data_IF_145295529234
#
_entry.id   IF_145295529234
#
_cell.length_a   1.000
_cell.length_b   1.000
_cell.length_c   1.000
_cell.angle_alpha   90.00
_cell.angle_beta   90.00
_cell.angle_gamma   90.00
#
_symmetry.space_group_name_H-M   'P 1'
#
loop_
_entity.id
_entity.type
_entity.pdbx_description
1 polymer ?
#
# COMPACT_ATOMS: atom_id res chain seq x y z
N UNK A 1 19.47 -8.92 15.97
CA UNK A 1 19.41 -9.12 14.38
C UNK A 1 17.39 -8.89 14.29
N UNK A 2 17.23 -8.81 12.43
CA UNK A 2 16.09 -8.98 12.39
C UNK A 2 15.28 -10.31 12.61
N UNK A 3 14.26 -10.25 13.31
CA UNK A 3 13.37 -11.59 12.84
C UNK A 3 13.32 -11.94 11.46
N UNK A 4 13.16 -11.55 10.97
CA UNK A 4 13.25 -11.61 9.57
C UNK A 4 14.49 -10.86 8.30
N UNK A 5 14.34 -12.01 7.05
CA UNK A 5 15.27 -11.13 6.12
C UNK A 5 15.07 -10.48 5.40
N UNK A 6 13.89 -10.89 5.22
CA UNK A 6 12.98 -9.91 3.81
C UNK A 6 11.65 -9.51 4.84
N UNK A 7 11.71 -7.99 4.20
CA UNK A 7 9.94 -7.60 4.77
C UNK A 7 9.79 -6.51 3.65
N UNK A 8 8.34 -7.07 3.43
CA UNK A 8 7.24 -5.88 2.50
C UNK A 8 6.79 -4.96 3.01
N UNK A 9 6.73 -3.97 2.46
CA UNK A 9 6.34 -3.20 3.04
C UNK A 9 5.06 -2.55 1.56
N UNK A 10 3.82 -2.19 2.46
CA UNK A 10 3.00 -1.51 1.67
C UNK A 10 3.14 -0.06 1.99
N UNK A 11 2.64 0.66 0.77
CA UNK A 11 3.44 1.87 0.70
C UNK A 11 1.97 3.02 1.03
N UNK A 12 0.63 2.99 0.66
CA UNK A 12 -0.37 3.90 1.12
C UNK A 12 -0.80 3.65 2.62
N UNK A 13 -1.01 4.13 3.36
CA UNK A 13 -1.37 3.64 5.15
C UNK A 13 -0.11 3.20 5.65
N UNK A 14 0.55 2.77 5.10
CA UNK A 14 1.58 1.70 5.76
C UNK A 14 3.00 2.64 6.20
N UNK A 15 3.57 3.00 4.94
CA UNK A 15 4.87 4.06 4.61
C UNK A 15 4.56 5.48 4.41
N UNK A 16 3.17 5.67 3.95
CA UNK A 16 2.90 7.33 3.65
C UNK A 16 1.33 7.40 4.15
N UNK A 17 1.22 8.54 4.87
CA UNK A 17 -0.16 9.09 4.72
C UNK A 17 -0.60 9.78 3.51
N UNK A 18 -1.62 9.08 2.31
CA UNK A 18 -1.81 9.37 0.92
C UNK A 18 -2.96 9.70 1.16
N UNK A 19 -4.16 9.85 1.99
CA UNK A 19 -5.50 9.70 1.64
C UNK A 19 -5.68 11.39 1.34
N UNK A 20 -5.14 12.46 1.63
CA UNK A 20 -5.26 13.70 0.89
C UNK A 20 -5.38 13.52 -0.45
N UNK A 21 -4.35 13.17 -0.95
CA UNK A 21 -3.94 13.11 -2.46
C UNK A 21 -4.82 12.32 -3.30
N UNK A 22 -5.27 10.78 -2.64
CA UNK A 22 -6.12 10.02 -2.68
C UNK A 22 -7.80 10.31 -2.83
N UNK A 23 -8.28 11.08 -2.30
CA UNK A 23 -9.52 11.68 -1.52
C UNK A 23 -9.54 12.72 -2.84
N UNK A 24 -8.88 13.71 -3.10
CA UNK A 24 -8.60 14.92 -4.00
C UNK A 24 -9.08 14.00 -5.12
N UNK A 25 -8.19 13.62 -5.77
CA UNK A 25 -7.87 12.58 -7.17
C UNK A 25 -9.58 11.74 -7.12
N UNK A 26 -10.05 11.32 -6.31
CA UNK A 26 -10.86 10.61 -6.54
C UNK A 26 -12.34 11.87 -6.47
N UNK A 27 -12.55 12.82 -5.45
CA UNK A 27 -13.10 13.77 -5.87
C UNK A 27 -13.37 14.34 -6.99
N UNK A 28 -12.22 14.87 -7.85
CA UNK A 28 -12.42 15.18 -8.99
C UNK A 28 -12.58 14.28 -9.80
N UNK A 29 -12.13 12.95 -10.00
CA UNK A 29 -12.88 12.04 -11.14
C UNK A 29 -14.57 11.57 -11.04
N UNK A 30 -15.14 11.81 -9.03
CA UNK A 30 -17.08 12.00 -9.49
C UNK A 30 -17.15 13.21 -9.95
N UNK A 31 -16.41 14.46 -9.74
CA UNK A 31 -17.31 15.76 -10.26
C UNK A 31 -17.26 15.56 -11.37
N UNK A 32 -15.76 15.16 -12.50
CA UNK A 32 -16.57 15.08 -14.00
C UNK A 32 -17.37 14.46 -14.25
N UNK A 33 -17.79 13.81 -13.29
CA UNK A 33 -18.90 12.73 -13.74
C UNK A 33 -20.44 12.85 -13.43
N UNK A 34 -20.54 14.63 -12.82
CA UNK A 34 -21.39 15.10 -12.23
C UNK A 34 -22.53 14.49 -10.95
N UNK A 35 -21.35 13.31 -10.20
CA UNK A 35 -21.27 12.63 -9.25
C UNK A 35 -21.32 13.58 -7.70
N UNK A 36 -22.12 13.83 -6.99
CA UNK A 36 -22.12 14.44 -6.09
C UNK A 36 -21.41 13.49 -4.40
N UNK A 37 -20.18 14.33 -4.13
CA UNK A 37 -19.77 13.66 -3.01
C UNK A 37 -19.96 14.55 -1.66
N UNK A 38 -21.11 14.09 -1.30
CA UNK A 38 -21.70 14.77 -0.06
C UNK A 38 -20.67 14.35 1.33
N UNK A 39 -19.98 13.31 1.16
CA UNK A 39 -19.22 13.23 2.49
C UNK A 39 -17.59 12.76 1.83
N UNK A 40 -16.98 13.65 1.67
CA UNK A 40 -15.17 13.37 1.28
C UNK A 40 -14.40 12.39 2.82
N UNK A 41 -15.21 12.60 3.47
CA UNK A 41 -14.39 11.09 5.02
C UNK A 41 -14.76 10.03 4.39
N UNK A 42 -16.00 9.94 3.64
CA UNK A 42 -16.39 8.40 3.67
C UNK A 42 -15.38 7.71 2.14
N UNK A 43 -14.85 8.51 1.20
CA UNK A 43 -13.81 8.06 0.32
C UNK A 43 -12.73 7.53 0.71
N UNK A 44 -12.48 7.75 2.19
CA UNK A 44 -11.16 6.94 2.70
C UNK A 44 -11.19 5.24 2.10
N UNK A 45 -12.00 4.46 2.13
CA UNK A 45 -12.06 3.31 1.29
C UNK A 45 -11.46 2.99 0.08
N UNK A 46 -11.34 4.13 -0.41
CA UNK A 46 -9.94 3.92 -1.86
C UNK A 46 -9.05 4.03 -1.52
N UNK A 47 -8.51 4.24 -0.49
CA UNK A 47 -7.21 4.56 0.21
C UNK A 47 -6.51 2.97 0.47
N UNK A 48 -5.24 2.30 -0.32
CA UNK A 48 -5.36 1.23 -0.49
C UNK A 48 -5.76 -0.05 -1.27
N UNK A 49 -7.24 0.32 -1.74
CA UNK A 49 -7.76 -1.20 -2.54
C UNK A 49 -7.37 -0.69 -4.00
N UNK A 50 -7.59 -1.60 -5.39
CA UNK A 50 -7.38 -1.41 -6.41
C UNK A 50 -8.41 -0.20 -6.59
N UNK A 51 -8.56 0.77 -7.53
CA UNK A 51 -9.16 1.46 -8.08
C UNK A 51 -10.98 1.34 -8.48
N UNK A 52 -10.33 0.22 -9.82
CA UNK A 52 -11.31 -0.44 -10.57
C UNK A 52 -12.27 -0.82 -9.37
N UNK A 53 -11.80 -2.14 -8.64
CA UNK A 53 -12.80 -2.24 -7.44
C UNK A 53 -13.24 -1.69 -6.64
N UNK A 54 -12.76 -0.81 -6.37
CA UNK A 54 -13.32 0.65 -5.44
C UNK A 54 -14.62 1.36 -6.24
N UNK A 55 -14.56 1.66 -7.61
CA UNK A 55 -15.34 2.35 -8.21
C UNK A 55 -16.38 1.63 -8.43
N UNK A 56 -16.43 0.24 -8.75
CA UNK A 56 -17.18 -0.68 -9.11
C UNK A 56 -18.36 -1.45 -7.67
N UNK A 57 -17.61 -1.36 -6.69
CA UNK A 57 -18.23 -1.62 -5.19
C UNK A 57 -18.97 -0.24 -5.17
N UNK A 58 -18.42 1.11 -4.53
CA UNK A 58 -18.87 2.20 -3.89
C UNK A 58 -20.16 3.02 -4.66
N UNK A 59 -19.55 3.35 -6.47
CA UNK A 59 -20.58 3.57 -7.13
C UNK A 59 -20.96 2.52 -8.46
N UNK A 60 -21.20 1.18 -8.48
CA UNK A 60 -22.01 0.38 -9.05
C UNK A 60 -20.95 0.56 -10.41
N UNK A 61 -19.86 1.13 -10.60
CA UNK A 61 -19.44 1.65 -11.82
C UNK A 61 -18.95 0.20 -12.82
N UNK A 62 -19.07 -0.29 -14.06
CA UNK A 62 -18.60 -1.07 -14.62
C UNK A 62 -17.24 -1.24 -15.15
N UNK A 63 -16.67 -2.16 -15.78
CA UNK A 63 -15.27 -1.83 -16.32
C UNK A 63 -14.66 -0.57 -16.94
N UNK A 64 -15.23 -0.50 -18.18
CA UNK A 64 -15.68 0.76 -18.84
C UNK A 64 -15.86 1.88 -18.70
N UNK A 65 -16.43 2.43 -17.50
CA UNK A 65 -16.86 3.46 -16.68
C UNK A 65 -15.93 3.31 -15.57
N UNK A 66 -15.41 2.63 -14.88
CA UNK A 66 -14.22 2.39 -14.10
C UNK A 66 -12.73 2.81 -14.62
N UNK A 67 -12.86 2.52 -15.49
CA UNK A 67 -11.46 2.78 -16.27
C UNK A 67 -11.46 4.25 -17.17
N UNK A 68 -12.78 4.74 -17.09
CA UNK A 68 -12.56 6.43 -17.43
C UNK A 68 -12.23 7.09 -16.06
N UNK A 69 -13.08 6.41 -14.67
CA UNK A 69 -12.65 7.49 -13.91
C UNK A 69 -11.30 6.82 -13.04
N UNK A 70 -10.88 6.12 -13.57
CA UNK A 70 -9.28 5.92 -13.35
C UNK A 70 -8.25 7.02 -13.78
N UNK A 71 -8.71 7.08 -15.45
CA UNK A 71 -8.11 8.12 -15.88
C UNK A 71 -7.88 9.41 -15.23
N UNK A 72 -9.78 9.89 -14.92
CA UNK A 72 -9.91 11.39 -14.76
C UNK A 72 -9.34 11.38 -13.20
N UNK A 73 -9.22 10.47 -12.42
CA UNK A 73 -8.59 10.20 -11.63
C UNK A 73 -6.64 10.96 -11.46
N UNK A 74 -6.51 9.91 -12.52
CA UNK A 74 -5.26 10.39 -13.17
C UNK A 74 -4.71 11.45 -12.88
N UNK A 75 -5.41 12.56 -13.90
CA UNK A 75 -5.01 13.75 -14.08
C UNK A 75 -4.89 14.41 -12.72
N UNK A 76 -5.59 14.29 -11.61
CA UNK A 76 -5.54 15.03 -10.17
C UNK A 76 -4.11 14.59 -10.04
N UNK A 77 -4.06 13.26 -9.96
CA UNK A 77 -2.96 12.34 -8.97
C UNK A 77 -1.91 12.84 -9.96
N UNK A 78 -1.33 12.68 -10.91
CA UNK A 78 -0.10 12.89 -11.42
C UNK A 78 0.40 14.04 -11.54
N UNK A 79 -0.43 15.34 -11.72
CA UNK A 79 -0.26 16.86 -11.33
C UNK A 79 0.12 16.98 -10.18
N UNK A 80 -0.92 16.51 -9.01
CA UNK A 80 -0.39 17.05 -7.77
C UNK A 80 -0.98 16.27 -6.28
N UNK A 81 -1.50 15.73 -6.86
CA UNK A 81 -2.28 14.24 -5.42
C UNK A 81 -1.05 13.83 -5.29
N UNK A 82 -0.01 13.02 -5.78
CA UNK A 82 1.27 12.50 -5.75
C UNK A 82 1.51 13.04 -4.59
N UNK A 83 1.76 14.45 -4.55
CA UNK A 83 2.12 14.92 -3.39
C UNK A 83 1.74 15.57 -2.60
N UNK A 84 0.51 15.68 -2.50
CA UNK A 84 -0.70 15.85 -1.08
C UNK A 84 -0.36 14.33 -0.71
N UNK A 85 0.78 14.24 0.30
CA UNK A 85 1.16 12.77 1.16
C UNK A 85 2.44 13.43 1.77
N UNK A 86 2.21 12.41 3.24
CA UNK A 86 3.50 12.39 4.10
C UNK A 86 3.78 10.95 4.52
N UNK A 87 5.42 11.37 5.00
CA UNK A 87 5.37 10.11 5.35
C UNK A 87 5.51 10.17 6.83
N UNK A 88 4.77 8.65 7.52
CA UNK A 88 4.27 8.80 8.44
C UNK A 88 6.20 8.93 9.60
N UNK A 89 5.72 9.67 11.01
CA UNK A 89 6.82 10.16 11.48
C UNK A 89 7.59 8.77 11.73
N UNK A 90 8.76 8.63 12.32
CA UNK A 90 9.56 7.61 12.83
C UNK A 90 9.74 6.89 11.63
N UNK A 91 8.81 6.28 10.25
CA UNK A 91 9.47 5.73 9.28
C UNK A 91 10.88 5.06 8.72
N UNK A 92 11.52 6.75 8.58
CA UNK A 92 13.19 6.36 8.13
C UNK A 92 13.90 5.85 9.12
N UNK A 93 13.48 6.14 10.14
CA UNK A 93 14.33 5.87 11.17
C UNK A 93 14.25 4.23 11.76
N UNK A 94 13.19 3.61 11.05
CA UNK A 94 12.82 2.00 11.83
C UNK A 94 13.42 1.46 10.02
N UNK A 95 13.21 2.14 9.22
CA UNK A 95 13.29 1.08 7.90
C UNK A 95 15.10 1.60 7.74
N UNK A 96 15.86 1.99 9.04
CA UNK A 96 16.97 2.56 8.76
C UNK A 96 18.09 1.08 9.42
N UNK A 97 17.33 1.21 11.01
CA UNK A 97 17.51 0.19 12.03
C UNK A 97 17.45 -0.94 11.16
N UNK A 98 16.20 -1.49 10.43
CA UNK A 98 16.23 -2.67 9.96
C UNK A 98 17.16 -3.49 8.79
N UNK A 99 17.41 -2.29 8.21
CA UNK A 99 18.92 -2.49 7.32
C UNK A 99 19.86 -2.46 8.10
N UNK A 100 20.40 -2.09 8.72
CA UNK A 100 21.98 -1.98 9.80
C UNK A 100 21.87 -3.52 10.90
N UNK A 101 19.87 -3.78 11.25
CA UNK A 101 20.02 -4.96 11.53
C UNK A 101 20.02 -6.76 10.09
N UNK A 102 20.79 -6.14 9.41
CA UNK A 102 21.02 -7.10 7.67
C UNK A 102 19.58 -7.29 7.22
N UNK A 103 18.20 -6.39 7.35
CA UNK A 103 17.35 -6.92 6.59
C UNK A 103 17.18 -6.52 5.55
N UNK A 104 16.26 -7.41 4.38
CA UNK A 104 16.02 -6.82 3.17
C UNK A 104 15.00 -6.29 2.89
N UNK A 105 14.67 -4.60 2.40
CA UNK A 105 13.57 -4.44 2.58
C UNK A 105 13.11 -4.27 0.91
N UNK A 106 11.73 -3.96 0.74
CA UNK A 106 10.84 -4.11 -0.88
C UNK A 106 9.64 -3.80 -0.09
N UNK A 107 9.16 -2.45 -1.34
CA UNK A 107 7.69 -2.03 -1.62
C UNK A 107 7.13 -2.81 -1.93
N UNK A 108 5.89 -3.84 -1.58
CA UNK A 108 4.94 -4.80 -2.28
C UNK A 108 3.75 -3.44 -2.01
N UNK A 109 3.07 -2.69 -3.74
CA UNK A 109 1.92 -1.97 -2.79
C UNK A 109 0.98 -2.10 -4.26
N UNK A 110 -0.05 -2.17 -3.72
CA UNK A 110 -1.31 -2.14 -4.98
C UNK A 110 -1.46 -0.76 -5.82
N UNK A 111 -0.56 0.70 -5.16
CA UNK A 111 -0.16 1.52 -6.25
C UNK A 111 0.62 1.07 -7.76
N UNK A 112 0.44 1.48 -8.31
CA UNK A 112 1.01 1.54 -9.83
C UNK A 112 2.37 1.77 -9.93
N UNK A 113 3.29 1.11 -10.06
CA UNK A 113 4.73 1.15 -9.89
C UNK A 113 5.39 2.26 -9.75
N UNK A 114 5.55 3.05 -11.29
CA UNK A 114 5.76 4.11 -11.51
C UNK A 114 5.19 5.47 -10.47
N UNK A 115 3.91 5.41 -9.94
CA UNK A 115 3.92 6.16 -8.83
C UNK A 115 4.92 6.10 -7.63
N UNK A 116 4.45 4.71 -7.32
CA UNK A 116 5.46 4.09 -6.00
C UNK A 116 6.72 4.66 -6.26
N UNK A 117 7.52 4.39 -7.10
CA UNK A 117 8.73 4.70 -7.23
C UNK A 117 8.93 6.41 -7.22
N UNK A 118 7.95 6.87 -7.72
CA UNK A 118 8.08 8.61 -7.67
C UNK A 118 7.85 8.91 -6.75
N UNK A 119 7.14 8.58 -5.88
CA UNK A 119 6.83 8.78 -4.17
C UNK A 119 8.34 8.51 -3.13
N UNK A 120 8.63 7.25 -3.67
CA UNK A 120 9.45 6.95 -2.71
C UNK A 120 10.92 7.62 -2.56
N UNK A 121 11.35 8.26 -4.01
CA UNK A 121 12.17 9.15 -4.91
C UNK A 121 11.97 10.65 -3.85
N UNK A 122 11.10 10.96 -4.07
CA UNK A 122 10.93 12.30 -3.27
C UNK A 122 10.66 12.75 -2.42
N UNK A 123 10.51 11.35 -1.09
CA UNK A 123 10.74 11.23 0.57
C UNK A 123 12.05 10.86 0.58
N UNK A 124 12.79 10.44 -0.02
CA UNK A 124 14.09 9.82 0.33
C UNK A 124 13.79 8.42 0.64
N UNK A 125 13.23 7.70 0.47
CA UNK A 125 12.85 6.12 0.92
C UNK A 125 13.34 5.30 0.32
N UNK A 126 13.30 5.89 -1.07
CA UNK A 126 13.85 4.61 -2.35
C UNK A 126 15.51 3.94 -1.66
N UNK A 127 16.50 4.60 -0.66
CA UNK A 127 17.75 4.26 -0.89
C UNK A 127 17.27 3.35 0.29
N UNK A 128 16.30 2.76 1.30
CA UNK A 128 16.39 1.79 1.97
C UNK A 128 16.05 0.34 1.34
N UNK A 129 15.02 0.38 0.46
CA UNK A 129 14.58 -0.47 -0.37
C UNK A 129 15.72 -1.33 -1.40
N UNK A 130 15.70 -3.00 -1.31
CA UNK A 130 16.35 -3.49 -2.45
C UNK A 130 15.20 -3.49 -3.34
N UNK A 131 13.97 -3.56 -3.54
CA UNK A 131 13.22 -3.20 -4.59
C UNK A 131 12.01 -2.86 -4.94
N UNK A 132 11.04 -2.13 -5.43
CA UNK A 132 9.79 -0.89 -5.38
C UNK A 132 8.95 -2.07 -6.50
N UNK A 133 7.95 -2.83 -6.20
CA UNK A 133 6.96 -3.59 -7.24
C UNK A 133 5.50 -2.47 -6.99
N UNK A 134 5.28 -2.67 -7.72
CA UNK A 134 3.48 -2.40 -7.58
C UNK A 134 2.88 -2.45 -8.62
N UNK A 135 1.13 -2.47 -8.39
CA UNK A 135 0.53 -2.30 -9.90
C UNK A 135 0.74 -2.20 -11.13
N UNK A 136 0.25 -2.51 -12.10
CA UNK A 136 0.43 -2.12 -13.07
C UNK A 136 -0.47 -0.90 -13.89
N UNK A 137 -0.32 -0.31 -14.59
CA UNK A 137 -1.22 1.09 -15.43
C UNK A 137 -1.87 0.34 -15.88
N UNK A 138 -1.87 -0.38 -16.72
CA UNK A 138 -3.21 -1.51 -17.51
C UNK A 138 -4.06 -2.17 -16.68
N UNK A 139 -3.98 -2.18 -15.75
CA UNK A 139 -4.91 -2.75 -14.63
C UNK A 139 -4.79 -4.32 -14.68
N UNK A 140 -4.07 -4.75 -15.25
CA UNK A 140 -3.62 -6.18 -15.40
C UNK A 140 -3.43 -7.29 -13.98
N UNK A 141 -2.17 -6.64 -13.34
CA UNK A 141 -2.07 -6.65 -12.28
C UNK A 141 -2.19 -5.97 -11.09
N UNK A 142 -3.12 -5.54 -10.29
CA UNK A 142 -4.01 -5.22 -9.52
C UNK A 142 -4.14 -5.50 -7.93
N UNK A 143 -3.99 -7.42 -7.73
CA UNK A 143 -4.42 -7.56 -6.75
C UNK A 143 -2.84 -7.53 -5.43
N UNK A 144 -3.01 -7.31 -4.52
CA UNK A 144 -1.78 -7.27 -3.47
C UNK A 144 -0.77 -9.05 -3.31
N UNK A 145 -1.83 -10.10 -3.92
CA UNK A 145 -0.99 -11.03 -3.85
C UNK A 145 -0.27 -11.34 -5.53
N UNK A 146 0.01 -10.97 -5.94
CA UNK A 146 -0.02 -10.73 -7.34
C UNK A 146 1.68 -10.14 -7.60
N UNK A 147 1.09 -8.74 -6.89
CA UNK A 147 2.47 -7.73 -6.49
C UNK A 147 3.55 -8.99 -5.27
N UNK A 148 2.78 -9.44 -4.85
CA UNK A 148 3.52 -10.15 -3.63
C UNK A 148 4.39 -11.15 -4.77
N UNK A 149 4.32 -11.77 -5.10
CA UNK A 149 4.39 -12.58 -5.88
C UNK A 149 5.77 -12.45 -7.03
N UNK A 150 5.42 -11.29 -7.40
CA UNK A 150 6.71 -10.10 -8.45
C UNK A 150 8.15 -10.02 -7.61
N UNK A 151 7.60 -9.74 -6.11
CA UNK A 151 8.98 -9.49 -4.95
C UNK A 151 9.35 -10.90 -4.98
N UNK A 152 8.56 -11.96 -4.42
CA UNK A 152 9.64 -12.77 -4.16
C UNK A 152 10.02 -13.44 -5.23
N UNK A 153 9.93 -13.73 -6.71
CA UNK A 153 10.10 -13.56 -7.81
C UNK A 153 11.36 -13.45 -7.97
N UNK A 154 11.58 -12.48 -7.41
CA UNK A 154 13.39 -11.31 -7.28
C UNK A 154 13.98 -11.80 -6.20
N UNK A 155 13.38 -12.19 -5.15
CA UNK A 155 13.86 -12.76 -3.94
C UNK A 155 14.94 -13.89 -4.24
N UNK A 156 13.84 -14.53 -4.87
CA UNK A 156 14.09 -16.41 -5.53
C UNK A 156 13.60 -16.69 -4.34
N UNK A 157 14.02 -18.49 -3.90
CA UNK A 157 13.99 -19.44 -3.27
C UNK A 157 14.27 -19.44 -1.92
N UNK A 158 14.90 -18.30 -1.54
CA UNK A 158 15.49 -18.24 -0.08
C UNK A 158 14.32 -17.29 0.60
N UNK A 159 13.20 -16.60 0.34
CA UNK A 159 12.10 -15.95 1.03
C UNK A 159 11.18 -17.17 2.31
N UNK A 160 11.47 -18.23 1.81
CA UNK A 160 10.30 -19.13 2.56
C UNK A 160 10.79 -19.48 4.12
N UNK A 161 9.88 -18.95 5.05
CA UNK A 161 9.78 -19.03 6.37
C UNK A 161 10.63 -17.58 6.71
N UNK A 162 10.84 -16.75 6.12
CA UNK A 162 11.90 -15.61 6.72
C UNK A 162 11.91 -14.17 6.30
N UNK A 163 10.12 -14.27 5.69
CA UNK A 163 9.36 -13.25 4.65
C UNK A 163 8.38 -12.91 5.24
N UNK A 164 8.22 -11.56 5.94
CA UNK A 164 7.10 -11.06 6.36
C UNK A 164 6.54 -9.40 5.50
N UNK A 165 5.03 -9.64 5.59
CA UNK A 165 4.27 -8.53 4.83
C UNK A 165 3.88 -7.28 5.92
N UNK A 166 3.99 -6.25 5.83
CA UNK A 166 3.78 -5.35 6.44
C UNK A 166 2.65 -3.99 6.07
N UNK A 167 1.66 -4.15 6.39
CA UNK A 167 0.89 -3.25 5.41
C UNK A 167 -0.52 -2.95 6.78
N UNK A 168 -1.54 -2.15 5.93
CA UNK A 168 -2.91 -1.30 6.89
C UNK A 168 -4.18 -2.34 6.78
N UNK A 169 -4.03 -2.66 5.68
CA UNK A 169 -5.37 -3.57 4.73
C UNK A 169 -5.63 -4.74 4.81
N UNK A 170 -7.20 -5.28 5.27
CA UNK A 170 -6.86 -6.84 4.78
C UNK A 170 -6.46 -7.44 3.49
N UNK A 171 -6.23 -6.22 2.83
CA UNK A 171 -5.64 -6.51 1.27
C UNK A 171 -4.06 -7.13 0.98
N UNK A 172 -3.33 -6.45 2.45
CA UNK A 172 -2.18 -6.75 2.56
C UNK A 172 -2.07 -8.31 3.02
N UNK A 173 -3.16 -8.11 4.31
CA UNK A 173 -2.72 -9.53 5.15
C UNK A 173 -3.37 -10.89 3.89
N UNK A 174 -4.80 -10.64 3.20
CA UNK A 174 -5.11 -11.60 2.15
C UNK A 174 -3.96 -12.30 1.48
N UNK A 175 -3.09 -10.66 1.07
CA UNK A 175 -2.32 -10.88 -0.42
C UNK A 175 -1.04 -11.79 -0.03
N UNK A 176 -0.63 -11.43 1.02
CA UNK A 176 0.32 -12.46 2.12
C UNK A 176 0.07 -13.68 2.54
N UNK A 177 -1.14 -14.23 3.27
CA UNK A 177 -1.46 -15.32 3.22
C UNK A 177 -1.98 -15.91 2.12
N UNK A 178 -2.36 -15.49 0.48
CA UNK A 178 -2.27 -16.37 -0.51
C UNK A 178 -1.04 -16.83 -0.97
N UNK A 179 0.12 -15.56 -0.66
CA UNK A 179 1.62 -16.12 -0.66
C UNK A 179 2.27 -17.32 0.04
N UNK A 180 1.73 -17.72 1.17
CA UNK A 180 2.19 -18.37 2.37
C UNK A 180 3.05 -17.25 3.08
N UNK A 181 2.78 -16.05 3.62
CA UNK A 181 3.40 -15.32 4.50
C UNK A 181 2.79 -14.75 5.62
N UNK A 182 3.55 -14.63 6.57
CA UNK A 182 2.52 -13.70 7.60
C UNK A 182 2.94 -12.54 7.70
N UNK A 183 1.97 -11.78 8.20
CA UNK A 183 1.85 -9.93 7.24
C UNK A 183 1.17 -9.70 9.18
N UNK A 184 1.80 -8.79 9.21
CA UNK A 184 1.91 -7.63 10.65
C UNK A 184 0.79 -6.76 9.71
N UNK A 185 -0.28 -6.15 10.38
CA UNK A 185 -1.42 -5.02 10.71
C UNK A 185 -0.71 -3.95 11.25
N UNK A 186 -0.95 -2.67 10.81
CA UNK A 186 -0.56 -1.60 11.49
C UNK A 186 -2.20 -0.65 11.73
N UNK A 187 -2.00 -0.01 13.04
CA UNK A 187 -3.40 0.71 13.21
C UNK A 187 -3.18 2.09 12.70
N UNK A 188 -2.36 2.43 12.66
CA UNK A 188 -1.91 3.80 12.38
C UNK A 188 -2.35 4.33 10.93
N UNK A 189 -2.27 3.48 9.88
CA UNK A 189 -3.28 3.58 8.44
C UNK A 189 -4.27 3.49 8.32
N UNK A 190 -4.74 3.47 7.78
CA UNK A 190 -6.45 3.27 7.04
C UNK A 190 -7.27 1.85 7.26
N UNK A 191 -7.20 1.17 7.68
CA UNK A 191 -7.74 -0.22 8.07
C UNK A 191 -7.76 -0.24 9.79
N UNK A 192 -8.93 -1.21 10.13
CA UNK A 192 -9.30 -1.30 11.47
C UNK A 192 -8.87 -2.84 12.15
N UNK A 193 -8.76 -2.15 13.73
CA UNK A 193 -8.30 -3.96 14.60
C UNK A 193 -8.77 -4.73 13.50
N UNK A 194 -10.22 -5.06 13.43
CA UNK A 194 -11.38 -5.76 13.49
C UNK A 194 -10.93 -6.21 11.89
N UNK A 195 -10.68 -5.77 11.11
CA UNK A 195 -10.51 -5.63 9.68
C UNK A 195 -9.12 -7.01 9.70
N UNK A 196 -8.10 -6.33 10.33
CA UNK A 196 -7.07 -7.23 10.19
C UNK A 196 -7.06 -8.32 11.36
N UNK A 197 -7.74 -8.46 12.40
CA UNK A 197 -7.63 -9.43 12.71
C UNK A 197 -8.66 -10.57 12.11
N UNK A 198 -9.76 -10.24 11.52
CA UNK A 198 -10.70 -11.04 10.55
C UNK A 198 -10.34 -11.42 9.26
N UNK A 199 -9.21 -10.73 9.00
CA UNK A 199 -8.34 -11.06 7.88
C UNK A 199 -7.11 -12.51 8.40
N UNK A 200 -6.81 -12.10 9.05
CA UNK A 200 -5.88 -13.20 9.96
C UNK A 200 -4.32 -13.13 10.06
N UNK A 201 -4.19 -11.67 10.52
CA UNK A 201 -2.98 -11.34 10.70
C UNK A 201 -1.92 -11.72 11.57
N UNK A 202 -0.72 -12.11 11.69
CA UNK A 202 -0.17 -12.85 12.12
C UNK A 202 0.74 -12.13 13.42
N UNK A 203 0.57 -10.20 13.59
CA UNK A 203 0.47 -9.84 14.99
C UNK A 203 -0.30 -8.30 14.36
N UNK A 204 -0.04 -7.34 14.93
CA UNK A 204 -1.25 -5.99 14.85
C UNK A 204 0.04 -5.00 15.97
N UNK A 205 0.55 -4.02 15.01
CA UNK A 205 1.38 -2.97 15.98
C UNK A 205 0.16 -1.53 15.66
N UNK A 206 0.02 -0.92 17.24
CA UNK A 206 -0.04 0.40 16.98
C UNK A 206 0.47 1.45 16.51
N UNK A 207 1.79 1.63 16.83
CA UNK A 207 3.00 3.08 16.63
C UNK A 207 3.92 1.96 15.27
N UNK A 208 4.50 3.11 14.93
CA UNK A 208 5.93 2.80 14.21
C UNK A 208 6.83 2.32 15.04
N UNK A 209 6.83 2.94 16.20
CA UNK A 209 7.86 2.21 17.40
C UNK A 209 7.57 0.75 17.54
N UNK A 210 6.38 0.35 17.77
CA UNK A 210 5.75 -1.02 17.98
C UNK A 210 6.01 -1.54 16.55
N UNK A 211 6.10 -1.36 15.58
CA UNK A 211 6.53 -2.26 14.52
C UNK A 211 7.99 -2.68 14.67
N UNK A 212 8.65 -1.78 15.08
CA UNK A 212 9.85 -2.34 14.97
C UNK A 212 10.23 -3.43 15.95
N UNK A 213 9.63 -3.04 16.88
CA UNK A 213 9.62 -4.24 18.18
C UNK A 213 8.88 -5.72 17.43
N UNK A 214 8.24 -5.74 16.77
CA UNK A 214 7.49 -6.85 15.93
C UNK A 214 8.65 -7.86 15.20
N UNK A 215 9.29 -6.52 14.34
CA UNK A 215 10.10 -7.42 13.17
C UNK A 215 11.85 -7.27 13.63
N UNK A 216 12.04 -6.99 14.83
CA UNK A 216 13.47 -7.00 15.36
C UNK A 216 13.35 -8.61 15.96
#
# INVERSE_FOLDING_TARGET
MSKYNYILFDLDGTLTDSGEGIINSVVHALEKRDIAVPDRAALRVFVGPPLLDSFAQYYGMNREEGMKAIADYREYFTDRGWKENSVYPGIPQILEQLKNAGAHLYIATSKPEPFAKRIAEYFDLSKYFDGIVGSTLDEKITKKSQVIDLVLAQIGEDYRGKTVMVGDREHDVNGAKENGLPCIGVLYGYGSREELEEAGAAGISETVEGLLTELL
#
